data_IF_352367599621
#
_entry.id   IF_352367599621
#
_cell.length_a   1.000
_cell.length_b   1.000
_cell.length_c   1.000
_cell.angle_alpha   90.00
_cell.angle_beta   90.00
_cell.angle_gamma   90.00
#
_symmetry.space_group_name_H-M   'P 1'
#
loop_
_entity.id
_entity.type
_entity.pdbx_description
1 polymer ?
#
# COMPACT_ATOMS: atom_id res chain seq x y z
N UNK A 1 -38.65 22.21 13.85
CA UNK A 1 -38.94 20.91 14.16
C UNK A 1 -40.24 20.70 14.86
N UNK A 2 -40.35 20.96 16.00
CA UNK A 2 -41.82 20.66 16.96
C UNK A 2 -42.52 20.94 16.27
N UNK A 3 -42.52 21.96 15.89
CA UNK A 3 -44.13 22.63 15.19
C UNK A 3 -44.31 22.10 13.85
N UNK A 4 -43.52 21.62 13.22
CA UNK A 4 -43.80 20.77 12.05
C UNK A 4 -44.51 19.19 12.06
N UNK A 5 -43.95 19.10 13.06
CA UNK A 5 -44.21 17.46 13.86
C UNK A 5 -45.74 17.78 14.30
N UNK A 6 -46.13 18.40 15.25
CA UNK A 6 -47.29 19.03 15.86
C UNK A 6 -48.52 18.92 14.50
N UNK A 7 -47.98 19.73 13.60
CA UNK A 7 -48.79 20.27 12.38
C UNK A 7 -48.96 18.98 11.57
N UNK A 8 -48.77 17.82 11.50
CA UNK A 8 -48.79 16.60 10.82
C UNK A 8 -47.71 16.69 9.48
N UNK A 9 -46.71 17.84 9.46
CA UNK A 9 -46.14 17.91 7.74
C UNK A 9 -44.83 17.07 8.43
N UNK A 10 -44.92 15.83 8.03
CA UNK A 10 -43.82 14.68 8.09
C UNK A 10 -42.76 15.19 6.46
N UNK A 11 -43.13 15.63 5.62
CA UNK A 11 -42.12 15.33 4.73
C UNK A 11 -40.99 16.67 4.58
N UNK A 12 -40.95 17.82 5.17
CA UNK A 12 -40.55 19.01 5.29
C UNK A 12 -39.25 18.85 5.27
N UNK A 13 -38.27 19.31 4.51
CA UNK A 13 -36.83 19.22 5.02
C UNK A 13 -36.31 19.83 5.83
N UNK A 14 -35.64 19.53 6.97
CA UNK A 14 -35.34 20.81 7.90
C UNK A 14 -33.50 20.87 7.55
N UNK A 15 -33.34 21.75 7.71
CA UNK A 15 -31.33 21.96 8.04
C UNK A 15 -31.10 22.12 9.26
N UNK A 16 -30.36 21.02 9.60
CA UNK A 16 -29.20 20.48 10.58
C UNK A 16 -28.22 21.01 10.48
N UNK A 17 -27.06 22.18 11.28
CA UNK A 17 -25.81 21.44 11.72
C UNK A 17 -25.40 21.08 12.85
N UNK A 18 -24.60 20.19 12.69
CA UNK A 18 -24.03 19.44 13.67
C UNK A 18 -22.44 20.17 13.50
N UNK A 19 -22.09 20.69 14.50
CA UNK A 19 -20.97 20.95 14.57
C UNK A 19 -20.17 20.20 16.60
N UNK A 20 -18.85 19.83 15.93
CA UNK A 20 -17.92 19.62 16.61
C UNK A 20 -16.48 20.49 16.71
N UNK A 21 -16.22 20.90 18.22
CA UNK A 21 -15.30 21.69 18.33
C UNK A 21 -14.55 21.19 19.04
N UNK A 22 -13.31 21.47 19.86
CA UNK A 22 -12.44 20.93 21.14
C UNK A 22 -13.18 21.37 22.56
N UNK A 23 -13.21 21.46 23.15
CA UNK A 23 -13.95 21.98 24.30
C UNK A 23 -12.70 22.50 25.56
N UNK A 24 -12.59 23.79 25.63
CA UNK A 24 -11.44 24.24 26.31
C UNK A 24 -12.23 24.01 27.80
N UNK A 25 -13.25 24.58 28.15
CA UNK A 25 -14.06 24.55 29.56
C UNK A 25 -14.41 23.47 29.82
N UNK A 26 -13.45 22.14 30.13
CA UNK A 26 -13.66 21.18 30.71
C UNK A 26 -13.79 20.82 32.46
N UNK A 27 -14.15 20.06 32.73
CA UNK A 27 -14.19 19.68 34.38
C UNK A 27 -13.44 18.46 33.75
N UNK A 28 -11.98 17.57 34.09
CA UNK A 28 -11.25 16.30 34.17
C UNK A 28 -11.94 15.46 34.75
N UNK A 29 -12.47 15.95 36.19
CA UNK A 29 -12.81 14.87 37.15
C UNK A 29 -14.54 14.46 36.87
N UNK A 30 -15.01 14.61 35.91
CA UNK A 30 -16.31 14.52 35.37
C UNK A 30 -16.64 13.56 34.17
N UNK A 31 -16.84 12.75 34.01
CA UNK A 31 -17.38 11.66 33.05
C UNK A 31 -18.43 11.69 32.25
N UNK A 32 -19.51 13.03 32.19
CA UNK A 32 -20.73 13.45 31.79
C UNK A 32 -20.58 13.60 30.28
N UNK A 33 -21.12 13.29 29.23
CA UNK A 33 -20.69 13.88 27.95
C UNK A 33 -20.69 15.18 27.71
N UNK A 34 -20.69 16.37 28.47
CA UNK A 34 -20.73 17.65 28.47
C UNK A 34 -19.55 17.86 29.01
N UNK A 35 -18.36 16.78 29.35
CA UNK A 35 -16.97 17.15 29.76
C UNK A 35 -16.53 16.78 28.91
N UNK A 36 -16.52 15.76 27.70
CA UNK A 36 -15.54 14.73 26.70
C UNK A 36 -14.53 16.42 26.36
N UNK A 37 -13.55 15.69 25.55
CA UNK A 37 -12.51 16.35 25.02
C UNK A 37 -13.27 17.48 24.05
N UNK A 38 -13.90 16.92 23.29
CA UNK A 38 -14.72 17.13 21.74
C UNK A 38 -16.32 17.66 22.62
N UNK A 39 -16.58 18.83 22.11
CA UNK A 39 -18.04 19.08 22.22
C UNK A 39 -18.67 18.88 20.75
N UNK A 40 -20.19 18.31 20.82
CA UNK A 40 -20.88 17.97 19.85
C UNK A 40 -22.45 18.52 20.21
N UNK A 41 -22.62 19.44 19.01
CA UNK A 41 -23.81 19.93 18.98
C UNK A 41 -24.65 20.24 18.00
N UNK A 42 -25.64 20.07 18.27
CA UNK A 42 -26.84 19.80 16.79
C UNK A 42 -27.84 21.18 16.96
N UNK A 43 -28.45 21.85 16.00
CA UNK A 43 -29.21 23.19 16.18
C UNK A 43 -29.83 23.64 14.73
N UNK A 44 -30.80 23.76 14.51
CA UNK A 44 -31.44 23.81 13.51
C UNK A 44 -31.32 25.55 12.65
N UNK A 45 -31.09 25.44 11.57
CA UNK A 45 -30.94 26.56 10.91
C UNK A 45 -31.81 27.46 10.85
N UNK A 46 -31.78 29.12 11.21
CA UNK A 46 -33.25 29.48 11.51
C UNK A 46 -33.85 29.17 13.06
N UNK A 47 -33.69 28.35 13.63
CA UNK A 47 -34.25 28.20 15.03
C UNK A 47 -34.29 29.08 15.96
N UNK A 48 -34.34 28.55 17.11
CA UNK A 48 -33.94 29.58 18.32
C UNK A 48 -32.99 29.40 18.94
N UNK A 49 -32.14 30.32 18.43
CA UNK A 49 -30.85 30.52 19.33
C UNK A 49 -29.91 30.08 20.36
N UNK A 50 -31.14 30.51 21.62
CA UNK A 50 -31.15 29.98 22.78
C UNK A 50 -30.80 28.35 23.07
N UNK A 51 -31.63 27.21 22.03
CA UNK A 51 -31.92 25.77 22.45
C UNK A 51 -31.27 25.30 21.04
N UNK A 52 -30.20 24.32 21.69
CA UNK A 52 -29.82 23.16 21.18
C UNK A 52 -30.89 22.38 21.30
N UNK A 53 -30.53 20.99 19.55
CA UNK A 53 -31.44 19.77 19.96
C UNK A 53 -30.81 18.91 20.70
N UNK A 54 -29.55 18.69 20.46
CA UNK A 54 -28.44 17.87 21.44
C UNK A 54 -27.09 18.45 21.69
N UNK A 55 -26.64 18.02 22.56
CA UNK A 55 -25.60 18.45 23.42
C UNK A 55 -25.15 17.55 23.84
N UNK A 56 -23.62 16.80 23.24
CA UNK A 56 -23.02 15.69 23.97
C UNK A 56 -21.43 16.17 23.59
N UNK A 57 -20.53 15.00 23.75
CA UNK A 57 -19.02 15.16 23.36
C UNK A 57 -18.94 13.45 23.09
N UNK A 58 -17.57 13.67 22.90
CA UNK A 58 -16.92 12.48 22.29
C UNK A 58 -15.60 12.57 22.79
N UNK A 59 -14.85 11.50 23.31
CA UNK A 59 -13.44 11.05 23.78
C UNK A 59 -12.45 11.59 23.20
N UNK A 60 -12.41 11.14 21.49
CA UNK A 60 -11.57 11.78 20.49
C UNK A 60 -12.90 12.33 19.53
N UNK A 61 -11.93 13.16 18.07
CA UNK A 61 -12.68 13.49 17.03
C UNK A 61 -13.16 12.36 16.14
N UNK A 62 -14.57 12.36 15.77
CA UNK A 62 -15.07 11.26 15.44
C UNK A 62 -14.96 11.16 13.95
N UNK A 63 -14.24 12.20 13.14
CA UNK A 63 -14.25 12.55 12.12
C UNK A 63 -13.43 12.42 11.44
N UNK A 64 -13.70 10.85 10.38
CA UNK A 64 -12.56 11.01 9.46
C UNK A 64 -12.39 11.47 8.01
N UNK A 65 -11.53 12.27 8.15
CA UNK A 65 -11.08 13.08 7.01
C UNK A 65 -10.38 13.14 6.18
N UNK A 66 -9.45 12.12 5.66
CA UNK A 66 -8.30 12.21 4.61
C UNK A 66 -7.96 13.07 3.89
N UNK A 67 -6.81 13.98 3.65
CA UNK A 67 -6.66 14.57 2.66
C UNK A 67 -5.78 13.84 1.63
N UNK A 68 -5.67 14.03 0.05
CA UNK A 68 -5.19 13.24 -0.47
C UNK A 68 -3.50 14.30 -0.66
N UNK A 69 -3.63 15.40 -1.10
CA UNK A 69 -2.52 16.38 -1.21
C UNK A 69 -2.88 18.10 -0.52
N UNK A 70 -1.78 18.23 0.35
CA UNK A 70 -2.26 19.28 1.14
C UNK A 70 -1.11 20.49 1.05
N UNK A 71 -1.27 21.66 0.53
CA UNK A 71 -0.49 22.78 0.22
C UNK A 71 -0.20 23.33 1.55
N UNK A 72 0.80 24.06 1.34
CA UNK A 72 1.01 24.84 3.03
C UNK A 72 0.25 25.89 3.08
N UNK A 73 -0.87 26.01 4.55
CA UNK A 73 -1.69 26.78 4.70
C UNK A 73 -3.14 26.96 4.23
N UNK A 74 -3.31 25.54 3.28
CA UNK A 74 -5.03 25.33 3.48
C UNK A 74 -5.25 24.34 4.32
N UNK A 75 -6.19 24.00 4.96
CA UNK A 75 -7.14 23.37 5.50
C UNK A 75 -7.43 21.95 4.65
N UNK A 76 -7.74 22.13 3.51
CA UNK A 76 -8.29 21.27 2.64
C UNK A 76 -7.56 20.61 1.78
N UNK A 77 -7.38 19.39 1.85
CA UNK A 77 -6.70 18.56 0.64
C UNK A 77 -7.33 18.76 -0.52
N UNK A 78 -6.47 18.78 -2.19
CA UNK A 78 -6.33 18.55 -3.39
C UNK A 78 -6.56 17.47 -3.95
N UNK A 79 -7.08 17.51 -4.71
CA UNK A 79 -7.25 15.48 -5.21
C UNK A 79 -6.84 15.96 -6.69
N UNK A 80 -6.28 14.45 -7.22
CA UNK A 80 -6.12 14.39 -8.80
C UNK A 80 -6.73 14.84 -9.47
N UNK A 81 -7.93 14.65 -9.72
CA UNK A 81 -8.97 15.71 -10.38
C UNK A 81 -9.43 16.98 -10.67
N UNK A 82 -8.38 17.49 -8.95
CA UNK A 82 -8.50 18.77 -9.57
C UNK A 82 -7.08 19.39 -10.36
N UNK A 83 -6.08 18.73 -10.28
CA UNK A 83 -5.25 18.93 -11.38
C UNK A 83 -5.44 18.60 -12.78
N UNK A 84 -6.07 17.48 -12.77
CA UNK A 84 -6.77 16.41 -14.11
C UNK A 84 -7.91 17.51 -14.77
N UNK A 85 -8.44 18.72 -13.63
CA UNK A 85 -9.51 19.17 -14.32
C UNK A 85 -9.56 19.92 -15.87
N UNK A 86 -8.72 20.56 -16.10
CA UNK A 86 -8.16 20.75 -17.29
C UNK A 86 -8.55 20.02 -18.40
N UNK A 87 -7.60 18.89 -18.25
CA UNK A 87 -7.45 17.45 -19.21
C UNK A 87 -9.15 16.97 -19.37
N UNK A 88 -9.60 16.75 -18.82
CA UNK A 88 -10.81 16.33 -18.17
C UNK A 88 -11.93 17.13 -18.99
N UNK A 89 -12.04 18.58 -18.92
CA UNK A 89 -13.05 19.26 -19.53
C UNK A 89 -12.66 19.18 -20.75
N UNK A 90 -11.23 18.97 -21.21
CA UNK A 90 -10.80 19.00 -22.82
C UNK A 90 -11.39 17.59 -23.74
N UNK A 91 -11.15 16.72 -22.72
CA UNK A 91 -11.31 15.15 -23.08
C UNK A 91 -13.24 15.25 -23.43
N UNK A 92 -14.01 15.91 -22.75
CA UNK A 92 -15.77 16.12 -22.72
C UNK A 92 -16.00 16.77 -23.99
N UNK A 93 -14.97 17.86 -24.13
CA UNK A 93 -15.45 18.94 -25.30
C UNK A 93 -15.00 17.88 -26.59
N UNK A 94 -13.97 17.48 -26.60
CA UNK A 94 -13.63 16.93 -28.20
C UNK A 94 -14.42 15.52 -28.15
N UNK A 95 -14.76 14.67 -27.38
CA UNK A 95 -15.47 13.79 -27.56
C UNK A 95 -16.67 14.47 -27.96
N UNK A 96 -17.61 15.46 -27.68
CA UNK A 96 -18.85 16.06 -28.12
C UNK A 96 -18.48 16.66 -29.70
N UNK A 97 -17.43 17.16 -29.67
CA UNK A 97 -17.49 17.85 -31.47
C UNK A 97 -16.82 16.46 -32.31
N UNK A 98 -16.85 15.34 -31.54
CA UNK A 98 -16.37 14.13 -32.28
C UNK A 98 -18.01 13.78 -32.91
N UNK A 99 -18.64 13.80 -31.81
CA UNK A 99 -20.04 13.31 -32.07
C UNK A 99 -20.22 14.15 -33.20
N UNK A 100 -20.85 15.18 -33.24
CA UNK A 100 -21.20 16.67 -33.93
C UNK A 100 -20.68 16.07 -35.18
N UNK A 101 -19.06 16.25 -35.49
CA UNK A 101 -18.66 15.91 -36.69
C UNK A 101 -19.03 14.22 -37.24
N UNK A 102 -19.04 13.21 -37.00
CA UNK A 102 -19.87 12.36 -37.05
C UNK A 102 -21.32 12.28 -37.74
N UNK A 103 -22.04 12.99 -36.94
CA UNK A 103 -23.72 13.78 -37.45
C UNK A 103 -23.64 14.34 -38.18
N UNK A 104 -22.50 15.37 -38.71
CA UNK A 104 -22.43 15.96 -39.79
C UNK A 104 -22.04 15.01 -40.72
N UNK A 105 -21.33 14.18 -40.98
CA UNK A 105 -20.95 13.25 -41.55
C UNK A 105 -22.00 12.33 -42.29
N UNK A 106 -22.54 11.61 -41.55
CA UNK A 106 -24.49 10.79 -41.51
C UNK A 106 -25.01 11.30 -42.09
N UNK A 107 -25.59 11.91 -41.75
CA UNK A 107 -26.70 13.46 -41.54
C UNK A 107 -26.20 14.79 -42.09
N UNK A 108 -25.30 15.09 -43.10
CA UNK A 108 -25.28 16.52 -43.44
C UNK A 108 -26.46 17.18 -43.75
N UNK A 109 -26.28 18.07 -43.11
CA UNK A 109 -27.69 19.77 -43.61
C UNK A 109 -28.24 19.58 -45.18
N UNK A 110 -28.87 19.68 -45.60
CA UNK A 110 -29.52 19.75 -47.11
C UNK A 110 -29.40 20.93 -47.16
N UNK A 111 -29.37 21.77 -48.14
CA UNK A 111 -29.91 22.59 -49.44
C UNK A 111 -30.90 21.55 -50.17
N UNK A 112 -32.33 21.78 -50.17
CA UNK A 112 -33.31 21.86 -51.10
C UNK A 112 -33.58 23.07 -51.83
N UNK A 113 -34.19 23.34 -52.75
CA UNK A 113 -34.92 23.86 -54.20
C UNK A 113 -36.12 24.45 -53.04
N UNK A 114 -36.87 25.77 -53.13
CA UNK A 114 -38.12 26.06 -52.52
C UNK A 114 -39.14 25.41 -53.25
N UNK A 115 -39.40 25.17 -54.64
CA UNK A 115 -40.18 24.01 -54.95
C UNK A 115 -40.07 23.03 -54.63
N UNK A 116 -39.36 22.24 -53.50
CA UNK A 116 -39.57 21.58 -52.61
C UNK A 116 -40.37 21.40 -51.22
N UNK A 117 -40.65 22.53 -50.87
CA UNK A 117 -40.69 22.88 -49.65
C UNK A 117 -42.25 22.30 -49.24
N UNK A 118 -43.09 22.10 -49.83
CA UNK A 118 -44.09 21.35 -50.11
C UNK A 118 -44.22 20.11 -50.95
N UNK A 119 -43.49 19.26 -50.95
CA UNK A 119 -43.62 18.00 -51.48
C UNK A 119 -42.62 16.99 -50.40
N UNK A 120 -43.51 16.01 -50.07
CA UNK A 120 -42.61 14.50 -49.93
C UNK A 120 -41.41 13.94 -50.10
N UNK A 121 -40.44 14.66 -49.76
CA UNK A 121 -39.02 14.22 -50.15
C UNK A 121 -38.45 12.81 -49.12
N UNK A 122 -38.69 11.40 -50.16
CA UNK A 122 -38.32 10.39 -49.56
C UNK A 122 -36.88 10.05 -49.48
N UNK A 123 -36.58 9.88 -48.29
CA UNK A 123 -34.91 9.67 -48.16
C UNK A 123 -34.42 8.63 -47.51
N UNK A 124 -35.95 7.35 -47.76
CA UNK A 124 -35.28 6.33 -47.62
C UNK A 124 -34.33 5.71 -48.40
N UNK A 125 -33.34 4.29 -48.69
CA UNK A 125 -32.94 4.06 -49.58
C UNK A 125 -33.67 3.05 -50.61
N UNK A 126 -33.41 3.77 -51.70
CA UNK A 126 -34.89 3.50 -52.99
C UNK A 126 -35.87 4.20 -53.71
N UNK A 127 -35.59 5.36 -52.56
CA UNK A 127 -37.09 6.69 -53.24
C UNK A 127 -36.24 6.57 -54.26
N UNK A 128 -37.06 7.72 -54.98
CA UNK A 128 -37.53 8.32 -56.45
C UNK A 128 -37.16 9.81 -56.06
N UNK A 129 -36.75 10.20 -56.25
CA UNK A 129 -36.51 11.98 -56.21
C UNK A 129 -36.87 12.61 -57.24
N UNK A 130 -37.99 13.15 -58.05
CA UNK A 130 -38.11 13.98 -59.24
C UNK A 130 -37.04 15.68 -59.15
N UNK A 131 -36.29 15.55 -60.02
CA UNK A 131 -35.56 16.78 -60.14
C UNK A 131 -35.71 17.76 -61.36
N UNK A 132 -36.39 18.88 -61.53
CA UNK A 132 -36.31 19.52 -63.25
C UNK A 132 -35.30 19.68 -64.10
N UNK A 133 -35.40 19.40 -65.15
CA UNK A 133 -34.26 19.10 -65.96
C UNK A 133 -33.93 20.51 -66.40
N UNK A 134 -34.25 21.67 -66.42
CA UNK A 134 -34.48 22.82 -66.52
C UNK A 134 -33.07 23.77 -65.39
N UNK A 135 -32.97 22.86 -64.76
CA UNK A 135 -32.19 23.62 -63.42
C UNK A 135 -30.97 22.66 -63.50
N UNK A 136 -29.74 22.15 -63.54
CA UNK A 136 -28.53 21.34 -63.20
C UNK A 136 -28.02 21.25 -62.08
N UNK A 137 -28.76 22.54 -61.36
CA UNK A 137 -28.35 22.93 -60.02
C UNK A 137 -29.22 22.35 -58.54
N UNK A 138 -30.51 22.32 -59.19
CA UNK A 138 -31.52 22.35 -58.76
C UNK A 138 -31.85 20.75 -57.20
N UNK A 139 -30.88 19.79 -57.81
CA UNK A 139 -30.62 18.58 -56.56
C UNK A 139 -30.32 18.99 -55.18
N UNK A 140 -30.92 18.09 -54.28
CA UNK A 140 -30.59 17.95 -53.06
C UNK A 140 -29.16 17.96 -53.07
N UNK A 141 -28.70 18.84 -52.23
CA UNK A 141 -27.22 18.31 -51.66
C UNK A 141 -26.85 18.75 -50.19
N UNK A 142 -25.64 18.54 -49.92
CA UNK A 142 -25.13 18.75 -48.47
C UNK A 142 -25.21 20.57 -48.28
N UNK A 143 -25.40 21.04 -47.44
CA UNK A 143 -25.27 22.41 -47.56
C UNK A 143 -23.42 23.05 -47.31
N UNK A 144 -22.85 21.86 -46.83
CA UNK A 144 -21.45 21.96 -46.75
C UNK A 144 -21.04 20.59 -46.45
N UNK A 145 -19.64 20.08 -47.15
CA UNK A 145 -18.82 19.10 -47.16
C UNK A 145 -18.26 19.41 -45.93
N UNK A 146 -18.38 18.42 -45.03
CA UNK A 146 -18.15 18.06 -43.82
C UNK A 146 -16.90 16.75 -43.57
N UNK A 147 -16.28 17.51 -44.42
CA UNK A 147 -14.58 16.37 -44.87
C UNK A 147 -14.27 16.59 -43.24
N UNK A 148 -14.21 16.32 -41.86
CA UNK A 148 -13.31 16.09 -41.01
C UNK A 148 -12.44 14.98 -40.99
N UNK A 149 -11.12 15.06 -40.94
CA UNK A 149 -9.95 13.77 -40.64
C UNK A 149 -9.96 13.77 -39.36
N UNK A 150 -11.19 12.51 -38.81
CA UNK A 150 -10.91 12.16 -37.31
C UNK A 150 -9.93 11.17 -36.69
N UNK A 151 -9.29 11.06 -37.67
CA UNK A 151 -7.63 10.49 -36.95
C UNK A 151 -6.80 10.89 -36.51
N UNK A 152 -6.34 12.72 -36.54
CA UNK A 152 -6.01 13.72 -35.27
C UNK A 152 -6.58 13.92 -34.32
N UNK A 153 -8.05 13.96 -34.43
CA UNK A 153 -8.70 14.00 -33.12
C UNK A 153 -8.37 12.86 -32.29
N UNK A 154 -8.82 11.60 -32.74
CA UNK A 154 -8.37 10.19 -32.57
C UNK A 154 -6.76 9.98 -31.27
N UNK A 155 -5.90 10.74 -31.98
CA UNK A 155 -4.91 10.67 -31.27
C UNK A 155 -4.67 12.13 -30.23
N UNK A 156 -5.23 13.07 -30.00
CA UNK A 156 -5.54 14.08 -29.09
C UNK A 156 -5.89 13.55 -28.20
N UNK A 157 -7.08 13.20 -28.39
CA UNK A 157 -7.59 12.29 -27.82
C UNK A 157 -7.01 11.40 -26.73
N UNK A 158 -6.30 10.11 -27.15
CA UNK A 158 -5.35 9.30 -26.80
C UNK A 158 -4.12 9.97 -25.90
N UNK A 159 -3.59 11.20 -26.37
CA UNK A 159 -2.59 11.62 -25.13
C UNK A 159 -3.46 12.65 -24.00
N UNK A 160 -4.52 13.23 -24.47
CA UNK A 160 -5.40 13.64 -23.31
C UNK A 160 -5.63 12.28 -21.83
N UNK A 161 -6.16 11.22 -22.39
CA UNK A 161 -6.39 10.22 -21.76
C UNK A 161 -5.28 9.75 -21.15
N UNK A 162 -3.87 9.90 -21.79
CA UNK A 162 -2.66 9.04 -20.83
C UNK A 162 -2.15 10.44 -19.94
N UNK A 163 -2.51 11.57 -20.23
CA UNK A 163 -2.23 12.80 -19.34
C UNK A 163 -3.42 12.64 -18.09
N UNK A 164 -4.57 12.39 -18.40
CA UNK A 164 -5.23 12.51 -17.01
C UNK A 164 -5.06 10.17 -16.39
N UNK A 165 -4.74 9.61 -16.64
CA UNK A 165 -3.95 8.20 -16.08
C UNK A 165 -2.76 8.25 -15.33
N UNK A 166 -2.05 9.64 -15.99
CA UNK A 166 -0.86 10.07 -15.55
C UNK A 166 -1.11 10.57 -14.27
N UNK A 167 -2.07 11.85 -14.19
CA UNK A 167 -2.48 12.15 -12.50
C UNK A 167 -3.34 11.51 -12.00
N UNK A 168 -3.84 10.52 -12.14
CA UNK A 168 -4.59 9.63 -11.59
C UNK A 168 -3.70 8.60 -10.89
N UNK A 169 -2.30 8.54 -11.55
CA UNK A 169 -1.30 7.12 -11.07
C UNK A 169 -2.09 5.78 -11.33
N UNK A 170 -2.80 6.01 -12.61
CA UNK A 170 -3.42 4.15 -12.82
C UNK A 170 -2.56 3.27 -13.56
N UNK A 171 -1.08 3.93 -14.16
CA UNK A 171 -0.39 3.31 -14.22
C UNK A 171 0.06 2.21 -13.06
N UNK A 172 0.49 3.30 -12.48
CA UNK A 172 0.96 2.19 -11.10
C UNK A 172 0.29 1.47 -10.35
N UNK A 173 -1.05 1.70 -10.31
CA UNK A 173 -1.71 0.34 -9.75
C UNK A 173 -2.24 -0.45 -10.67
N UNK A 174 -2.26 0.24 -11.76
CA UNK A 174 -2.13 -1.29 -12.94
C UNK A 174 -0.97 -1.99 -12.86
N UNK A 175 0.14 -1.77 -12.57
CA UNK A 175 1.43 -2.31 -12.49
C UNK A 175 1.56 -3.07 -11.41
N UNK A 176 0.84 -2.41 -10.37
CA UNK A 176 0.75 -3.43 -8.77
C UNK A 176 -0.24 -4.23 -8.74
N UNK A 177 -1.28 -4.23 -9.29
CA UNK A 177 -2.47 -5.31 -9.46
C UNK A 177 -2.29 -6.35 -10.53
N UNK A 178 -0.72 -6.51 -12.04
CA UNK A 178 -0.17 -6.83 -12.63
C UNK A 178 0.84 -7.74 -12.64
N UNK A 179 1.02 -7.89 -11.15
CA UNK A 179 2.42 -8.41 -10.53
C UNK A 179 3.14 -9.06 -10.99
N UNK A 180 2.35 -9.98 -12.50
CA UNK A 180 2.25 -11.35 -13.41
C UNK A 180 3.15 -11.54 -14.59
N UNK A 181 3.51 -9.63 -15.26
CA UNK A 181 3.87 -10.05 -16.23
C UNK A 181 5.65 -10.26 -16.31
N UNK A 182 5.58 -11.39 -16.26
CA UNK A 182 7.01 -12.04 -16.87
C UNK A 182 8.11 -11.67 -17.71
N UNK A 183 7.73 -10.40 -18.59
CA UNK A 183 8.82 -9.91 -19.52
C UNK A 183 9.23 -8.55 -19.56
N UNK A 184 9.27 -8.04 -18.50
CA UNK A 184 9.83 -7.36 -18.20
C UNK A 184 11.01 -7.80 -17.33
N UNK A 185 12.48 -6.83 -17.77
CA UNK A 185 13.67 -6.99 -17.40
C UNK A 185 13.54 -6.91 -15.44
N UNK A 186 13.61 -7.64 -14.40
CA UNK A 186 12.89 -7.34 -13.20
C UNK A 186 13.90 -6.08 -12.13
N UNK A 187 15.04 -5.66 -12.84
CA UNK A 187 15.64 -4.42 -12.24
C UNK A 187 15.10 -3.68 -12.74
N UNK A 188 14.38 -3.23 -14.27
CA UNK A 188 13.51 -1.99 -14.43
C UNK A 188 12.27 -1.69 -13.92
N UNK A 189 11.78 -2.61 -13.59
CA UNK A 189 10.04 -3.21 -13.10
C UNK A 189 10.52 -2.39 -11.17
N UNK A 190 12.08 -2.83 -11.02
CA UNK A 190 12.45 -2.27 -9.20
C UNK A 190 12.34 -0.93 -9.50
N UNK A 191 13.33 -0.74 -10.03
CA UNK A 191 13.61 1.02 -10.27
C UNK A 191 12.26 1.79 -10.57
N UNK A 192 11.35 2.03 -11.42
CA UNK A 192 10.34 2.18 -11.78
C UNK A 192 9.16 2.34 -10.42
N UNK A 193 9.61 0.99 -9.96
CA UNK A 193 8.22 0.46 -8.77
C UNK A 193 8.76 1.82 -7.51
N UNK A 194 10.24 1.88 -7.11
CA UNK A 194 10.82 2.49 -5.96
C UNK A 194 10.82 4.01 -6.53
N UNK A 195 10.92 4.83 -7.44
CA UNK A 195 10.31 6.51 -8.17
C UNK A 195 8.87 6.08 -8.03
N UNK A 196 8.13 5.48 -8.38
CA UNK A 196 6.80 5.62 -8.19
C UNK A 196 6.47 5.40 -6.98
N UNK A 197 6.94 4.68 -6.31
CA UNK A 197 6.49 4.56 -4.72
C UNK A 197 7.02 5.74 -4.17
N UNK A 198 8.11 6.20 -4.08
CA UNK A 198 8.43 7.65 -3.41
C UNK A 198 7.57 8.69 -3.40
N UNK A 199 7.22 8.76 -4.23
CA UNK A 199 6.01 9.80 -5.06
C UNK A 199 4.70 9.49 -4.46
N UNK A 200 4.09 8.18 -4.43
CA UNK A 200 3.07 7.71 -3.48
C UNK A 200 3.35 7.88 -1.84
N UNK A 201 4.22 7.66 -1.65
CA UNK A 201 4.80 7.26 0.00
C UNK A 201 3.91 8.13 0.92
N UNK A 202 4.32 9.75 0.62
CA UNK A 202 3.18 10.88 1.75
C UNK A 202 1.98 10.87 1.39
N UNK A 203 1.32 10.07 0.41
CA UNK A 203 -0.13 10.27 -0.03
C UNK A 203 -0.94 9.14 1.10
N UNK A 204 0.19 8.07 1.33
CA UNK A 204 -0.04 6.55 1.87
C UNK A 204 -0.15 6.89 3.21
N UNK A 205 1.14 7.47 3.54
CA UNK A 205 1.41 7.97 5.04
C UNK A 205 0.48 9.22 5.72
N UNK A 206 0.03 9.50 4.59
CA UNK A 206 -1.43 10.58 5.20
C UNK A 206 -2.67 9.56 5.28
N UNK A 207 -3.22 8.59 4.06
CA UNK A 207 -3.92 8.16 4.24
C UNK A 207 -4.04 6.92 5.61
N UNK A 208 -2.74 6.87 5.98
CA UNK A 208 -2.68 5.96 7.68
C UNK A 208 -2.85 6.67 9.40
N UNK A 209 -2.02 7.85 8.30
CA UNK A 209 -2.12 8.94 10.01
C UNK A 209 -3.96 9.78 9.82
N UNK A 210 -4.21 10.12 8.83
CA UNK A 210 -5.40 10.89 8.99
C UNK A 210 -6.77 9.71 9.22
N UNK A 211 -6.90 8.49 8.65
CA UNK A 211 -7.84 7.49 8.42
C UNK A 211 -7.45 6.43 8.70
N UNK A 212 -6.29 5.83 8.64
CA UNK A 212 -6.68 4.31 9.33
C UNK A 212 -6.45 4.71 10.82
N UNK A 213 -5.32 4.92 11.15
CA UNK A 213 -4.95 5.14 12.74
C UNK A 213 -6.12 5.64 13.34
N UNK A 214 -6.58 6.83 12.93
CA UNK A 214 -7.49 7.29 13.98
C UNK A 214 -8.97 6.67 13.86
N UNK A 215 -8.90 5.51 12.54
CA UNK A 215 -10.39 4.61 12.81
C UNK A 215 -10.27 3.70 13.47
N UNK A 216 -8.66 3.12 13.79
CA UNK A 216 -8.64 2.03 14.24
C UNK A 216 -8.58 1.80 16.34
N UNK A 217 -8.02 3.53 16.31
CA UNK A 217 -8.07 4.00 17.83
C UNK A 217 -9.73 4.06 17.87
N UNK A 218 -10.36 5.00 16.87
CA UNK A 218 -11.88 5.03 17.19
C UNK A 218 -12.40 3.25 17.97
N UNK A 219 -12.26 2.84 16.88
CA UNK A 219 -12.76 1.47 16.91
C UNK A 219 -12.34 0.75 18.41
N UNK A 220 -11.12 0.71 18.44
CA UNK A 220 -10.68 0.21 19.79
C UNK A 220 -11.24 0.17 21.19
N UNK A 221 -11.37 1.83 21.18
CA UNK A 221 -12.17 2.69 22.18
C UNK A 221 -13.42 2.00 22.58
N UNK A 222 -14.34 2.00 21.22
CA UNK A 222 -15.39 1.92 20.98
C UNK A 222 -15.69 0.64 21.50
N UNK A 223 -14.86 -0.66 20.92
CA UNK A 223 -15.10 -1.97 21.72
C UNK A 223 -15.03 -2.70 22.53
N UNK A 224 -13.69 -1.36 23.63
CA UNK A 224 -13.66 -1.74 25.11
C UNK A 224 -14.83 -1.23 25.53
N UNK A 225 -15.14 0.04 25.34
CA UNK A 225 -16.53 0.90 26.14
C UNK A 225 -17.51 -0.22 26.21
N UNK A 226 -17.63 -1.14 24.88
CA UNK A 226 -18.60 -1.96 24.63
C UNK A 226 -18.72 -3.53 25.65
N UNK A 227 -17.46 -3.30 26.49
CA UNK A 227 -16.74 -4.60 26.67
C UNK A 227 -16.69 -5.74 26.06
N UNK A 228 -16.69 -5.84 24.54
CA UNK A 228 -17.00 -6.94 23.55
C UNK A 228 -14.88 -7.62 23.94
N UNK A 229 -14.21 -7.01 24.80
CA UNK A 229 -13.16 -7.58 24.19
C UNK A 229 -12.73 -8.32 25.76
N UNK A 230 -11.73 -9.67 25.74
CA UNK A 230 -11.49 -10.69 26.45
C UNK A 230 -10.95 -9.46 27.72
N UNK A 231 -10.95 -9.87 28.89
CA UNK A 231 -10.09 -9.07 29.70
C UNK A 231 -8.76 -9.03 29.26
N UNK A 232 -7.69 -8.29 29.65
CA UNK A 232 -6.70 -7.97 29.13
C UNK A 232 -5.45 -8.45 30.25
N UNK A 233 -4.42 -9.77 29.52
CA UNK A 233 -3.29 -9.91 30.28
C UNK A 233 -2.49 -9.32 31.16
N UNK A 234 -2.39 -9.90 32.68
CA UNK A 234 -1.52 -9.53 33.42
C UNK A 234 -0.47 -8.44 33.43
N UNK A 235 -0.01 -8.66 31.74
CA UNK A 235 1.64 -7.75 31.47
C UNK A 235 1.04 -6.44 30.84
N UNK A 236 -0.35 -6.40 30.05
CA UNK A 236 -0.95 -5.15 29.35
C UNK A 236 -1.62 -4.58 30.69
N UNK A 237 -2.00 -4.63 31.77
CA UNK A 237 -2.85 -4.01 32.30
C UNK A 237 -1.56 -3.01 32.89
N UNK A 238 -2.30 -1.65 32.84
CA UNK A 238 -1.59 -0.24 33.33
C UNK A 238 -0.46 0.25 32.00
N UNK A 239 -0.04 -0.56 30.73
CA UNK A 239 0.52 -0.38 29.79
C UNK A 239 -0.08 0.60 28.93
N UNK A 240 0.27 1.92 28.03
CA UNK A 240 -0.50 2.69 26.81
C UNK A 240 -0.26 1.80 25.80
N UNK A 241 -1.01 0.91 25.50
CA UNK A 241 -1.07 0.40 23.98
C UNK A 241 -1.30 0.96 22.93
N UNK A 242 0.08 0.89 22.10
CA UNK A 242 0.20 1.27 20.81
C UNK A 242 -0.17 0.28 19.88
N UNK A 243 -0.93 0.74 18.55
CA UNK A 243 -1.56 -0.35 18.43
C UNK A 243 -1.12 0.41 16.47
N UNK A 244 0.16 -0.32 16.05
CA UNK A 244 1.04 -0.20 14.69
C UNK A 244 0.46 -0.94 14.00
N UNK A 245 0.00 -0.51 12.82
CA UNK A 245 -0.89 -1.46 11.72
C UNK A 245 0.23 -1.28 10.47
N UNK A 246 0.86 -2.54 10.42
CA UNK A 246 1.35 -3.20 9.47
C UNK A 246 1.18 -3.11 8.09
N UNK A 247 0.63 -1.98 7.05
CA UNK A 247 0.20 -2.08 6.35
C UNK A 247 0.77 -2.72 4.90
N UNK A 248 -0.21 -3.70 4.04
CA UNK A 248 0.83 -4.24 2.51
C UNK A 248 1.78 -3.66 2.06
N UNK A 249 1.56 -1.76 1.94
CA UNK A 249 2.42 -1.02 1.21
C UNK A 249 3.96 -0.86 2.80
N UNK A 250 3.66 -1.02 3.78
CA UNK A 250 4.71 -0.76 5.10
C UNK A 250 5.66 -2.22 4.75
N UNK A 251 4.88 -3.45 4.28
CA UNK A 251 5.63 -4.78 4.33
C UNK A 251 6.11 -4.35 2.76
N UNK A 252 5.55 -3.97 2.20
CA UNK A 252 6.95 -4.02 0.41
C UNK A 252 7.71 -2.96 0.70
N UNK A 253 7.86 -1.90 1.23
CA UNK A 253 8.96 -0.86 1.88
C UNK A 253 9.77 -1.80 2.53
N UNK A 254 9.62 -2.32 3.60
CA UNK A 254 10.12 -2.89 4.39
C UNK A 254 11.02 -4.48 3.90
N UNK A 255 10.06 -4.95 2.33
CA UNK A 255 10.31 -6.02 1.72
C UNK A 255 11.39 -5.39 0.81
N UNK A 256 11.29 -4.41 0.14
CA UNK A 256 12.38 -3.39 -0.56
C UNK A 256 13.31 -3.37 0.18
N UNK A 257 13.37 -2.89 1.52
CA UNK A 257 15.03 -2.77 2.56
C UNK A 257 15.99 -3.74 2.89
N UNK A 258 14.65 -5.40 2.42
CA UNK A 258 15.60 -6.43 2.96
C UNK A 258 16.23 -6.89 1.60
N UNK A 259 16.18 -6.18 0.25
CA UNK A 259 17.41 -6.05 -0.72
C UNK A 259 18.96 -5.96 -0.16
N UNK A 260 18.77 -4.80 0.71
CA UNK A 260 19.94 -4.33 1.48
C UNK A 260 20.78 -5.34 2.07
N UNK A 261 20.14 -5.65 3.09
CA UNK A 261 20.49 -6.57 3.94
C UNK A 261 20.51 -8.11 3.34
N UNK A 262 19.98 -8.41 2.48
CA UNK A 262 20.22 -9.66 1.62
C UNK A 262 21.65 -9.51 0.72
N UNK A 263 21.80 -8.19 0.09
CA UNK A 263 23.11 -7.93 -0.63
C UNK A 263 24.49 -7.77 0.78
N UNK A 264 24.36 -7.38 1.80
CA UNK A 264 25.15 -7.07 2.61
C UNK A 264 25.52 -8.58 3.68
N UNK A 265 24.47 -9.48 3.39
CA UNK A 265 24.98 -10.75 3.85
C UNK A 265 25.62 -11.69 2.91
N UNK A 266 25.00 -11.26 1.36
CA UNK A 266 25.78 -12.23 0.73
C UNK A 266 27.29 -11.89 0.36
N UNK A 267 27.77 -10.36 0.51
CA UNK A 267 29.23 -9.93 0.42
C UNK A 267 29.75 -10.18 1.80
N UNK A 268 28.92 -10.28 2.53
CA UNK A 268 29.99 -11.09 4.46
C UNK A 268 29.92 -12.38 3.86
N UNK A 269 29.16 -13.24 3.11
CA UNK A 269 29.19 -14.63 2.69
C UNK A 269 30.65 -14.59 1.89
N UNK A 270 30.89 -13.80 0.71
CA UNK A 270 32.05 -13.96 0.10
C UNK A 270 33.15 -13.50 0.25
N UNK A 271 33.22 -12.27 1.28
CA UNK A 271 34.38 -12.00 1.70
C UNK A 271 35.18 -12.94 3.16
N UNK A 272 33.90 -13.84 3.82
CA UNK A 272 34.63 -14.77 4.46
C UNK A 272 35.11 -15.96 4.29
N UNK A 273 35.21 -16.18 2.61
CA UNK A 273 36.20 -16.76 2.07
C UNK A 273 37.48 -16.82 2.44
N UNK A 274 37.92 -15.66 2.18
CA UNK A 274 39.32 -14.75 2.09
C UNK A 274 39.48 -14.18 3.37
N UNK A 275 38.34 -13.60 4.18
CA UNK A 275 38.86 -13.30 5.71
C UNK A 275 37.97 -13.45 6.66
N UNK A 276 38.18 -14.75 7.34
CA UNK A 276 36.66 -15.23 8.02
C UNK A 276 36.70 -14.15 9.35
N UNK A 277 37.32 -13.03 9.62
CA UNK A 277 37.22 -12.31 10.89
C UNK A 277 36.14 -11.48 10.58
N UNK A 278 35.38 -11.41 9.41
CA UNK A 278 34.59 -10.87 9.03
C UNK A 278 33.16 -11.12 9.52
N UNK A 279 33.14 -12.56 10.25
CA UNK A 279 31.96 -13.16 10.48
C UNK A 279 31.80 -12.75 11.70
N UNK A 280 32.91 -12.54 12.75
CA UNK A 280 33.22 -12.05 14.19
C UNK A 280 31.79 -11.14 14.78
N UNK A 281 32.12 -10.00 13.45
CA UNK A 281 31.46 -9.00 13.04
C UNK A 281 29.90 -8.59 13.16
N UNK A 282 29.59 -10.26 12.82
CA UNK A 282 28.03 -10.37 12.16
C UNK A 282 27.43 -11.10 13.15
N UNK A 283 26.01 -10.46 13.72
CA UNK A 283 25.16 -11.05 14.73
C UNK A 283 23.69 -11.80 14.04
N UNK A 284 24.25 -12.61 13.81
CA UNK A 284 23.31 -13.96 13.36
C UNK A 284 21.59 -13.47 14.40
N UNK A 285 21.66 -13.72 15.18
CA UNK A 285 20.64 -13.47 15.96
C UNK A 285 19.39 -12.22 15.55
N UNK A 286 20.44 -11.34 15.78
CA UNK A 286 19.31 -9.75 15.57
C UNK A 286 19.17 -10.04 13.95
N UNK A 287 20.24 -10.45 13.05
CA UNK A 287 19.54 -10.08 11.96
C UNK A 287 18.27 -11.18 11.26
N UNK A 288 18.12 -12.19 12.19
CA UNK A 288 16.73 -13.38 12.10
C UNK A 288 15.96 -12.40 12.03
N UNK A 289 15.63 -11.78 13.35
CA UNK A 289 14.52 -11.14 14.55
C UNK A 289 14.08 -9.78 13.47
N UNK A 290 15.13 -8.89 13.18
CA UNK A 290 15.02 -7.90 11.89
C UNK A 290 14.34 -7.87 10.31
N UNK A 291 14.73 -9.47 10.34
CA UNK A 291 14.59 -9.78 9.17
C UNK A 291 13.14 -10.70 8.55
N UNK A 292 12.73 -11.23 9.81
CA UNK A 292 11.49 -11.72 9.92
C UNK A 292 10.34 -10.66 9.97
N UNK A 293 10.88 -9.76 10.91
CA UNK A 293 10.02 -8.35 11.85
C UNK A 293 9.58 -7.58 9.96
N UNK A 294 10.96 -7.39 9.31
CA UNK A 294 10.64 -7.00 7.72
C UNK A 294 9.76 -7.02 6.57
N UNK A 295 9.84 -9.18 6.86
CA UNK A 295 8.78 -10.10 5.96
C UNK A 295 7.53 -9.94 6.13
N UNK A 296 7.08 -9.56 7.89
CA UNK A 296 5.88 -9.84 8.46
C UNK A 296 5.54 -11.51 8.90
N UNK A 297 6.57 -11.76 8.64
CA UNK A 297 6.41 -13.84 9.03
C UNK A 297 5.80 -13.51 10.43
N UNK A 298 4.94 -14.77 10.51
CA UNK A 298 4.17 -15.47 12.08
C UNK A 298 5.67 -15.74 13.01
N UNK A 299 5.74 -14.48 14.45
CA UNK A 299 6.68 -14.95 15.27
C UNK A 299 6.64 -16.23 15.57
N UNK A 300 5.73 -17.21 15.35
CA UNK A 300 5.85 -19.06 15.90
C UNK A 300 6.82 -19.29 14.57
N UNK A 301 7.10 -18.52 13.83
CA UNK A 301 8.00 -19.62 12.87
C UNK A 301 8.92 -19.14 13.07
N UNK A 302 9.65 -18.17 13.70
CA UNK A 302 11.05 -17.77 14.10
C UNK A 302 11.63 -18.82 15.66
N UNK A 303 12.54 -19.38 15.98
CA UNK A 303 12.60 -20.04 16.96
C UNK A 303 13.36 -18.84 18.32
N UNK A 304 12.41 -19.44 19.74
CA UNK A 304 12.59 -18.17 20.33
C UNK A 304 14.21 -18.09 20.96
N UNK A 305 14.41 -17.28 20.95
CA UNK A 305 16.01 -16.88 21.73
C UNK A 305 16.50 -18.00 22.56
N UNK A 306 15.43 -17.97 23.90
CA UNK A 306 15.94 -18.86 25.37
C UNK A 306 16.10 -20.15 24.17
N UNK A 307 15.02 -20.89 23.57
CA UNK A 307 15.00 -22.26 22.90
C UNK A 307 16.50 -22.54 21.94
N UNK A 308 16.70 -20.88 21.41
CA UNK A 308 18.04 -21.44 20.22
C UNK A 308 19.24 -21.22 20.96
N UNK A 309 18.89 -20.44 22.41
CA UNK A 309 20.92 -20.70 23.28
C UNK A 309 20.54 -22.07 24.06
N UNK A 310 19.38 -22.66 24.50
CA UNK A 310 19.11 -24.10 25.16
C UNK A 310 19.77 -24.92 24.13
N UNK A 311 19.77 -25.24 22.62
CA UNK A 311 20.03 -25.85 21.52
C UNK A 311 21.82 -25.75 21.16
N UNK A 312 21.73 -24.49 21.40
CA UNK A 312 23.84 -24.27 21.03
C UNK A 312 24.15 -24.75 22.53
N UNK A 313 23.86 -24.49 23.68
CA UNK A 313 24.91 -25.34 24.64
C UNK A 313 24.36 -26.64 25.00
N UNK A 314 23.40 -27.13 24.59
CA UNK A 314 23.37 -28.63 24.20
C UNK A 314 24.28 -29.13 23.17
N UNK A 315 24.04 -28.77 22.10
CA UNK A 315 25.23 -28.91 20.99
C UNK A 315 26.58 -28.85 21.72
N UNK A 316 27.06 -27.53 21.81
CA UNK A 316 28.35 -27.17 22.74
C UNK A 316 28.59 -28.49 23.92
N UNK A 317 27.83 -29.40 24.47
CA UNK A 317 28.21 -30.31 25.59
C UNK A 317 28.63 -31.33 25.00
N UNK A 318 27.36 -31.68 23.77
CA UNK A 318 27.41 -33.17 23.00
C UNK A 318 28.68 -32.75 21.99
N UNK A 319 29.04 -31.62 21.54
CA UNK A 319 30.70 -31.66 20.63
C UNK A 319 31.69 -31.88 21.67
N UNK A 320 31.72 -31.37 22.84
CA UNK A 320 32.49 -31.68 23.55
C UNK A 320 32.95 -32.98 24.48
N UNK A 321 31.73 -33.68 24.60
CA UNK A 321 31.85 -34.89 24.44
C UNK A 321 32.35 -35.86 24.18
N UNK A 322 31.86 -35.03 22.82
CA UNK A 322 32.23 -36.44 21.32
C UNK A 322 34.01 -35.99 21.34
N UNK A 323 34.29 -34.50 21.25
CA UNK A 323 36.15 -34.48 21.08
C UNK A 323 36.84 -35.20 22.00
N UNK A 324 36.39 -35.25 23.51
CA UNK A 324 36.12 -36.31 24.88
C UNK A 324 36.56 -37.57 24.41
N UNK A 325 35.75 -38.46 23.65
CA UNK A 325 35.25 -39.29 23.35
C UNK A 325 36.26 -40.00 22.31
N UNK A 326 36.63 -38.91 21.20
CA UNK A 326 37.34 -38.74 20.16
C UNK A 326 38.76 -38.89 21.07
N UNK A 327 39.23 -38.60 21.81
CA UNK A 327 40.45 -38.19 22.36
C UNK A 327 41.14 -39.50 23.18
N UNK A 328 39.71 -39.53 24.28
CA UNK A 328 39.76 -41.23 24.99
C UNK A 328 40.24 -43.01 23.63
N UNK A 329 39.48 -42.68 22.47
CA UNK A 329 39.56 -43.27 21.74
C UNK A 329 40.97 -43.60 21.10
N UNK A 330 41.63 -41.89 20.51
CA UNK A 330 42.52 -41.92 20.25
C UNK A 330 43.66 -42.24 21.05
N UNK A 331 43.41 -42.21 22.67
CA UNK A 331 44.39 -42.38 23.74
C UNK A 331 44.57 -44.15 23.91
N UNK A 332 43.39 -44.46 23.57
CA UNK A 332 43.11 -45.54 23.70
C UNK A 332 43.81 -46.85 22.64
N UNK A 333 43.74 -46.09 21.42
CA UNK A 333 44.45 -47.51 20.07
C UNK A 333 45.60 -46.52 20.46
N UNK A 334 46.41 -45.58 20.72
CA UNK A 334 47.72 -44.94 20.72
C UNK A 334 48.15 -46.63 22.06
N UNK A 335 47.95 -46.30 23.05
CA UNK A 335 47.93 -47.20 24.27
C UNK A 335 47.78 -48.77 23.61
N UNK A 336 47.04 -49.32 22.95
CA UNK A 336 46.86 -50.54 22.66
C UNK A 336 47.76 -50.51 21.36
N UNK A 337 48.10 -50.16 20.87
CA UNK A 337 49.38 -49.69 19.47
C UNK A 337 50.52 -49.94 20.55
N UNK A 338 51.10 -49.62 21.35
CA UNK A 338 52.01 -49.53 21.99
C UNK A 338 52.27 -50.70 22.69
N UNK A 339 50.99 -51.39 23.51
CA UNK A 339 50.95 -52.58 24.15
C UNK A 339 50.83 -54.14 23.20
N UNK A 340 50.36 -53.65 21.97
CA UNK A 340 50.69 -54.92 20.83
C UNK A 340 51.99 -54.78 20.29
N UNK A 341 52.70 -53.68 20.71
CA UNK A 341 54.43 -53.55 20.12
C UNK A 341 54.68 -54.72 21.28
N UNK A 342 54.76 -56.08 20.88
CA UNK A 342 55.21 -57.15 21.57
C UNK A 342 56.71 -56.93 21.39
N UNK A 343 57.17 -57.39 22.91
CA UNK A 343 58.97 -57.06 22.98
C UNK A 343 59.24 -58.12 22.83
N UNK A 344 58.91 -59.09 21.66
CA UNK A 344 59.70 -60.62 21.62
C UNK A 344 60.12 -60.24 19.99
N UNK A 345 60.22 -59.35 19.47
CA UNK A 345 60.96 -59.24 18.20
C UNK A 345 61.82 -57.95 18.03
N UNK A 346 62.77 -57.89 17.12
CA UNK A 346 63.70 -56.95 17.30
C UNK A 346 63.27 -55.85 16.59
N UNK A 347 62.68 -54.60 17.36
CA UNK A 347 62.41 -53.06 16.74
C UNK A 347 63.44 -52.23 17.07
N UNK A 348 63.76 -51.67 16.38
CA UNK A 348 64.43 -50.48 16.23
C UNK A 348 64.62 -49.90 17.76
N UNK A 349 63.90 -49.88 18.55
CA UNK A 349 64.61 -49.22 20.05
C UNK A 349 65.45 -50.23 20.47
N UNK A 350 65.55 -52.10 20.83
CA UNK A 350 66.96 -52.67 21.49
C UNK A 350 67.73 -52.17 20.93
N UNK A 351 67.97 -51.68 19.26
CA UNK A 351 69.54 -51.65 18.34
C UNK A 351 69.56 -49.99 19.14
N UNK A 352 68.77 -49.01 19.25
CA UNK A 352 69.04 -47.87 20.15
C UNK A 352 69.99 -47.82 21.36
N UNK A 353 69.36 -48.99 22.35
CA UNK A 353 70.00 -49.02 23.81
C UNK A 353 71.38 -50.70 23.69
N UNK A 354 71.14 -51.02 22.72
CA UNK A 354 72.99 -51.73 22.64
C UNK A 354 73.61 -50.67 22.18
N UNK A 355 73.89 -49.86 21.03
CA UNK A 355 74.79 -48.67 20.57
C UNK A 355 75.24 -47.90 21.97
N UNK A 356 74.34 -47.47 22.80
CA UNK A 356 74.92 -46.73 24.01
C UNK A 356 75.54 -47.35 25.01
N UNK A 357 75.28 -49.10 25.24
CA UNK A 357 76.18 -49.78 26.18
C UNK A 357 77.65 -50.38 26.02
N UNK A 358 77.66 -49.51 24.65
CA UNK A 358 79.25 -50.46 24.17
C UNK A 358 80.20 -49.02 23.83
N UNK A 359 80.17 -48.51 25.61
CA UNK A 359 81.45 -48.07 25.62
C UNK A 359 81.35 -47.76 27.35
N UNK A 360 82.25 -49.00 28.23
CA UNK A 360 82.95 -48.58 29.05
C UNK A 360 84.40 -49.29 29.19
#
# INVERSE_FOLDING_TARGET
MQNLYDRGNLEAWITLIHAIEPRADRDPSKSDPLNMPWRSVYFEIGGNQQHCLRESGFKRFPVLAPRWVVRGGDIYGESPAMTALGDINQLQHEQLRKAQGIDFQTKPPLQAPTSMKNRDVEMLPGGITYVDSANPHGGIRSAFEAQINLNYLLEDIRDVRDRIRGCFFADLFLMLANQADTRMTATEVAERHEEKLLMLGPVLERLQNELLDPLIENTFDAIIDAGITPPPPEELQGRPLNVDLIGMLAQAQRAVGTNSIDRFVGNIGAVAQFKPEVLDRFNADRWVEIYSDSLGLDPQIVVPADQAQAIREQRAQAQAQAQQAALAEQQATTAAKLASAKTDQPNALTDATRAFQGYS
#
